data_IF_042505019491
#
_entry.id   IF_042505019491
#
_cell.length_a   1.000
_cell.length_b   1.000
_cell.length_c   1.000
_cell.angle_alpha   90.00
_cell.angle_beta   90.00
_cell.angle_gamma   90.00
#
_symmetry.space_group_name_H-M   'P 1'
#
loop_
_entity.id
_entity.type
_entity.pdbx_description
1 polymer ?
#
# COMPACT_ATOMS: atom_id res chain seq x y z
N UNK A 1 16.59 26.55 -62.77
CA UNK A 1 16.63 25.60 -62.11
C UNK A 1 15.64 25.28 -59.90
N UNK A 2 15.04 24.52 -60.12
CA UNK A 2 14.36 24.20 -59.43
C UNK A 2 15.21 23.99 -57.96
N UNK A 3 15.35 24.17 -56.77
CA UNK A 3 15.50 24.02 -55.51
C UNK A 3 14.20 23.07 -55.00
N UNK A 4 14.31 21.98 -54.76
CA UNK A 4 13.80 20.99 -53.94
C UNK A 4 14.36 21.36 -52.34
N UNK A 5 13.38 21.55 -51.64
CA UNK A 5 13.77 21.33 -50.27
C UNK A 5 13.33 20.13 -49.49
N UNK A 6 14.11 19.20 -49.36
CA UNK A 6 13.61 17.84 -48.42
C UNK A 6 13.71 18.46 -47.01
N UNK A 7 12.54 18.32 -46.89
CA UNK A 7 11.38 18.17 -45.54
C UNK A 7 12.43 17.08 -44.31
N UNK A 8 13.17 16.42 -43.85
CA UNK A 8 12.98 15.75 -43.29
C UNK A 8 12.27 15.65 -41.70
N UNK A 9 11.21 14.64 -41.83
CA UNK A 9 10.31 15.23 -40.27
C UNK A 9 11.28 13.86 -39.64
N UNK A 10 12.18 14.27 -38.50
CA UNK A 10 12.40 13.23 -37.66
C UNK A 10 11.34 12.95 -36.59
N UNK A 11 10.41 11.94 -36.34
CA UNK A 11 9.78 11.54 -35.98
C UNK A 11 10.51 10.63 -34.71
N UNK A 12 10.40 11.82 -33.64
CA UNK A 12 11.02 11.01 -32.25
C UNK A 12 9.52 10.47 -31.87
N UNK A 13 9.65 9.21 -31.60
CA UNK A 13 8.62 8.25 -30.56
C UNK A 13 9.29 8.42 -29.27
N UNK A 14 8.53 9.26 -28.40
CA UNK A 14 8.89 9.42 -27.40
C UNK A 14 8.22 8.08 -26.50
N UNK A 15 9.04 7.04 -26.74
CA UNK A 15 8.65 5.80 -25.54
C UNK A 15 8.51 6.69 -24.08
N UNK A 16 7.84 7.43 -23.50
CA UNK A 16 7.53 7.23 -21.70
C UNK A 16 6.66 6.44 -21.31
N UNK A 17 7.02 5.25 -21.20
CA UNK A 17 6.16 3.95 -20.44
C UNK A 17 7.19 3.86 -19.86
N UNK A 18 6.91 4.50 -18.47
CA UNK A 18 7.44 3.38 -17.29
C UNK A 18 7.06 2.07 -17.31
N UNK A 19 7.97 1.29 -17.30
CA UNK A 19 8.01 0.08 -17.07
C UNK A 19 7.39 -0.39 -15.72
N UNK A 20 5.77 -0.70 -15.87
CA UNK A 20 5.60 -1.40 -14.48
C UNK A 20 5.69 -2.35 -14.21
N UNK A 21 6.11 -2.60 -12.65
CA UNK A 21 6.86 -4.26 -12.20
C UNK A 21 5.20 -5.20 -12.58
N UNK A 22 5.82 -6.31 -13.55
CA UNK A 22 4.58 -7.19 -13.55
C UNK A 22 5.27 -8.54 -12.82
N UNK A 23 4.01 -9.05 -12.13
CA UNK A 23 4.18 -10.53 -11.01
C UNK A 23 5.20 -10.13 -10.14
N UNK A 24 5.67 -8.76 -9.70
CA UNK A 24 6.58 -8.41 -8.57
C UNK A 24 5.59 -8.60 -6.99
N UNK A 25 4.69 -8.42 -7.47
CA UNK A 25 3.29 -7.93 -6.00
C UNK A 25 2.18 -9.36 -6.23
N UNK A 26 2.44 -9.97 -5.03
CA UNK A 26 1.33 -11.39 -4.81
C UNK A 26 0.18 -10.63 -3.79
N UNK A 27 -1.01 -11.10 -4.49
CA UNK A 27 -2.40 -10.85 -3.33
C UNK A 27 -1.84 -10.76 -1.94
N UNK A 28 -2.00 -9.24 -1.08
CA UNK A 28 -2.17 -9.74 0.38
C UNK A 28 -2.86 -10.96 0.82
N UNK A 29 -4.14 -11.50 0.28
CA UNK A 29 -5.09 -12.18 0.84
C UNK A 29 -4.84 -13.38 0.44
N UNK A 30 -4.65 -14.97 1.12
CA UNK A 30 -5.05 -16.00 0.66
C UNK A 30 -6.55 -16.30 0.89
N UNK A 31 -7.11 -16.01 -0.34
CA UNK A 31 -8.41 -15.67 -0.72
C UNK A 31 -8.99 -15.63 -2.28
N UNK A 32 -9.77 -15.77 -2.63
CA UNK A 32 -10.25 -15.47 -4.09
C UNK A 32 -10.04 -14.22 -4.27
N UNK A 33 -9.18 -13.13 -4.83
CA UNK A 33 -9.47 -12.21 -5.43
C UNK A 33 -10.76 -11.57 -6.32
N UNK A 34 -11.64 -11.30 -5.18
CA UNK A 34 -13.13 -10.47 -5.44
C UNK A 34 -12.42 -9.13 -5.19
N UNK A 35 -13.02 -7.93 -5.85
CA UNK A 35 -12.93 -6.45 -5.58
C UNK A 35 -14.32 -5.64 -5.56
N UNK A 36 -14.85 -5.01 -4.89
CA UNK A 36 -15.74 -4.52 -4.13
C UNK A 36 -15.72 -2.82 -4.57
N UNK A 37 -14.33 -2.33 -4.31
CA UNK A 37 -13.96 -1.11 -4.61
C UNK A 37 -12.70 -1.07 -6.10
N UNK A 38 -12.68 -0.30 -6.94
CA UNK A 38 -11.29 -0.05 -7.85
C UNK A 38 -10.97 1.17 -7.62
N UNK A 39 -9.88 1.12 -8.27
CA UNK A 39 -8.81 2.60 -8.21
C UNK A 39 -9.53 3.96 -8.79
N UNK A 40 -9.50 5.02 -8.04
CA UNK A 40 -10.08 6.39 -8.91
C UNK A 40 -11.41 5.87 -8.77
N UNK A 41 -12.63 5.01 -8.20
CA UNK A 41 -13.76 5.55 -8.63
C UNK A 41 -13.95 6.23 -7.10
N UNK A 42 -15.12 7.00 -7.60
CA UNK A 42 -15.87 8.41 -7.11
C UNK A 42 -16.42 8.22 -6.45
N UNK A 43 -16.07 8.29 -5.30
CA UNK A 43 -16.87 8.43 -3.64
C UNK A 43 -17.78 9.57 -3.69
N UNK A 44 -18.33 9.96 -2.21
CA UNK A 44 -19.09 11.44 -2.14
C UNK A 44 -18.47 12.10 -2.16
N UNK A 45 -16.96 12.28 -1.44
CA UNK A 45 -16.35 13.55 -1.57
C UNK A 45 -14.66 13.48 -1.88
N UNK A 46 -14.27 12.07 -2.54
CA UNK A 46 -12.81 12.08 -2.73
C UNK A 46 -13.11 10.69 -3.77
N UNK A 47 -11.58 10.70 -4.55
CA UNK A 47 -11.46 9.29 -5.45
C UNK A 47 -11.13 8.35 -4.35
N UNK A 48 -11.77 7.07 -4.85
CA UNK A 48 -11.01 5.70 -4.15
C UNK A 48 -9.54 5.79 -4.33
N UNK A 49 -8.58 6.07 -3.61
CA UNK A 49 -6.78 5.73 -3.49
C UNK A 49 -6.70 4.44 -3.54
N UNK A 50 -6.74 3.45 -3.51
CA UNK A 50 -6.54 1.81 -3.47
C UNK A 50 -7.71 0.92 -4.29
N UNK A 51 -7.37 -0.29 -3.73
CA UNK A 51 -8.32 -1.75 -4.17
C UNK A 51 -8.83 -1.93 -2.84
N UNK A 52 -10.66 -2.09 -3.13
CA UNK A 52 -11.28 -2.71 -1.92
C UNK A 52 -11.47 -4.28 -2.24
N UNK A 53 -10.99 -5.16 -1.34
CA UNK A 53 -10.92 -6.84 -1.43
C UNK A 53 -12.04 -7.23 -0.84
N UNK A 54 -13.13 -7.89 -0.96
CA UNK A 54 -14.07 -8.85 -0.68
C UNK A 54 -13.59 -9.83 0.22
N UNK A 55 -13.88 -9.34 1.66
CA UNK A 55 -13.69 -10.52 3.06
C UNK A 55 -14.73 -11.31 3.16
N UNK A 56 -15.58 -11.73 2.48
CA UNK A 56 -16.40 -12.09 2.78
C UNK A 56 -17.15 -11.60 4.25
N UNK A 57 -17.59 -10.56 4.58
CA UNK A 57 -17.75 -10.16 5.99
C UNK A 57 -17.11 -10.49 7.26
N UNK A 58 -16.15 -11.47 6.73
CA UNK A 58 -14.92 -11.80 7.63
C UNK A 58 -13.98 -10.69 8.18
N UNK A 59 -13.24 -10.43 9.19
CA UNK A 59 -12.04 -9.95 9.55
C UNK A 59 -11.32 -10.44 10.27
N UNK A 60 -10.14 -10.23 10.51
CA UNK A 60 -8.58 -11.18 11.19
C UNK A 60 -8.06 -12.26 10.34
N UNK A 61 -8.66 -11.79 8.91
CA UNK A 61 -7.55 -12.64 7.93
C UNK A 61 -6.49 -11.88 7.93
N UNK A 62 -5.25 -13.68 7.72
CA UNK A 62 -3.84 -13.10 7.29
C UNK A 62 -3.32 -11.85 6.74
N UNK A 63 -2.73 -10.60 6.85
CA UNK A 63 -2.82 -10.25 5.35
C UNK A 63 -0.85 -9.96 5.61
N UNK A 64 -0.75 -10.96 4.20
CA UNK A 64 0.97 -10.79 3.95
C UNK A 64 1.15 -9.83 3.26
N UNK A 65 2.77 -9.66 3.55
CA UNK A 65 3.17 -8.17 2.68
C UNK A 65 3.14 -8.66 1.08
N UNK A 66 2.92 -7.60 0.52
CA UNK A 66 2.80 -8.11 -1.04
C UNK A 66 4.26 -8.21 -1.94
N UNK A 67 5.61 -8.24 -1.18
CA UNK A 67 6.92 -8.52 -1.42
C UNK A 67 7.63 -8.60 -0.57
N UNK A 68 8.39 -8.66 -0.20
CA UNK A 68 9.73 -8.51 0.65
C UNK A 68 10.13 -6.62 0.86
N UNK A 69 10.13 -6.13 2.01
CA UNK A 69 10.60 -4.67 1.92
C UNK A 69 11.13 -4.32 3.47
N UNK A 70 10.47 -3.06 4.11
CA UNK A 70 10.48 -2.66 5.25
C UNK A 70 9.30 -1.85 5.76
N UNK A 71 8.68 -1.57 6.80
CA UNK A 71 7.88 -1.12 7.21
C UNK A 71 8.63 0.50 7.19
N UNK A 72 7.87 1.36 6.06
CA UNK A 72 8.13 2.89 6.32
C UNK A 72 7.57 3.70 6.96
N UNK A 73 6.28 3.15 7.20
CA UNK A 73 5.00 4.17 8.03
C UNK A 73 4.28 3.32 8.86
N UNK A 74 3.70 3.25 10.18
CA UNK A 74 2.68 2.87 10.85
C UNK A 74 1.82 4.63 11.12
N UNK A 75 0.39 3.95 10.79
CA UNK A 75 -0.45 5.06 11.61
C UNK A 75 -1.47 4.43 12.07
N UNK A 76 -1.89 5.29 13.36
CA UNK A 76 -2.76 4.55 13.62
C UNK A 76 -3.95 5.91 14.29
N UNK A 77 -5.54 6.27 13.62
CA UNK A 77 -6.07 7.34 13.62
C UNK A 77 -7.56 6.79 14.10
N UNK A 78 -8.48 7.44 14.70
CA UNK A 78 -9.81 7.18 14.36
C UNK A 78 -10.30 7.16 13.27
N UNK A 79 -10.01 7.64 12.01
CA UNK A 79 -10.11 8.18 10.65
C UNK A 79 -9.50 7.86 9.67
N UNK A 80 -9.82 7.84 8.54
CA UNK A 80 -9.16 7.62 7.18
C UNK A 80 -8.73 6.04 7.12
N UNK A 81 -7.60 5.69 6.94
CA UNK A 81 -7.08 4.14 6.55
C UNK A 81 -7.61 3.71 8.19
N UNK A 82 -7.96 4.14 9.54
CA UNK A 82 -7.62 3.79 10.98
C UNK A 82 -6.62 3.04 11.03
N UNK A 83 -5.75 2.00 11.49
CA UNK A 83 -4.89 1.61 11.36
C UNK A 83 -4.21 0.96 10.18
N UNK A 84 -3.14 1.70 9.36
CA UNK A 84 -2.35 1.60 8.22
C UNK A 84 -1.03 0.91 8.47
N UNK A 85 -0.52 0.29 7.40
CA UNK A 85 0.50 -0.28 7.27
C UNK A 85 1.51 0.22 6.14
N UNK A 86 2.34 0.49 6.07
CA UNK A 86 3.16 1.04 4.57
C UNK A 86 4.16 0.35 4.54
N UNK A 87 4.69 -0.32 3.54
CA UNK A 87 5.97 -1.52 3.32
C UNK A 87 6.56 -1.01 1.91
N UNK A 88 7.91 -0.38 1.67
CA UNK A 88 8.43 0.17 1.15
C UNK A 88 9.61 -0.80 0.47
N UNK A 89 9.17 -1.06 -0.94
CA UNK A 89 10.03 -2.40 -1.30
C UNK A 89 11.32 -1.90 -2.15
N UNK A 90 12.41 -3.04 -2.74
CA UNK A 90 13.86 -2.90 -3.20
C UNK A 90 13.44 -1.90 -4.76
N UNK A 91 12.08 -2.07 -4.75
CA UNK A 91 11.68 -1.53 -6.52
C UNK A 91 11.88 -0.35 -6.45
N UNK A 92 11.65 0.77 -5.71
CA UNK A 92 11.24 1.74 -4.96
C UNK A 92 9.58 1.90 -4.76
N UNK A 93 8.52 1.15 -5.18
CA UNK A 93 7.67 1.22 -4.87
C UNK A 93 7.24 0.68 -3.27
N UNK A 94 6.23 1.41 -3.22
CA UNK A 94 5.28 1.19 -1.59
C UNK A 94 4.02 1.12 -1.44
N UNK A 95 3.62 -0.35 -0.69
CA UNK A 95 2.28 -0.96 -0.61
C UNK A 95 1.97 -0.46 0.48
N UNK A 96 0.23 -0.54 0.77
CA UNK A 96 -0.25 0.24 1.50
C UNK A 96 -1.40 -0.65 2.03
N UNK A 97 -1.60 -0.94 3.20
CA UNK A 97 -2.35 -1.73 3.98
C UNK A 97 -3.23 -0.87 5.23
N UNK A 98 -4.50 -0.77 4.68
CA UNK A 98 -5.45 0.29 5.83
C UNK A 98 -6.06 -0.44 5.63
N UNK A 99 -7.63 0.07 6.75
CA UNK A 99 -8.43 -0.71 7.63
C UNK A 99 -8.44 -2.01 8.50
N UNK A 100 -6.76 -1.82 8.88
CA UNK A 100 -6.65 -3.19 9.82
C UNK A 100 -6.76 -3.25 11.18
N UNK A 101 -7.36 -4.75 11.18
CA UNK A 101 -7.54 -4.75 12.71
C UNK A 101 -7.03 -4.81 13.75
N UNK A 102 -5.17 -5.43 13.69
CA UNK A 102 -4.30 -5.12 14.33
C UNK A 102 -2.76 -5.28 13.69
N UNK A 103 -1.99 -5.38 13.90
CA UNK A 103 -0.76 -5.24 13.49
C UNK A 103 -0.51 -7.03 13.48
N UNK A 104 0.71 -7.64 13.00
CA UNK A 104 1.91 -8.87 13.35
C UNK A 104 2.04 -8.43 14.84
N UNK A 105 2.37 -9.66 15.58
CA UNK A 105 3.11 -9.37 17.24
C UNK A 105 4.49 -8.44 17.45
N UNK A 106 5.19 -8.73 16.38
CA UNK A 106 6.53 -7.96 16.08
C UNK A 106 6.22 -6.92 15.66
N UNK A 107 5.36 -6.43 15.06
CA UNK A 107 4.64 -4.46 14.78
C UNK A 107 3.87 -4.03 15.93
N UNK A 108 2.84 -4.78 16.16
CA UNK A 108 1.98 -4.45 16.94
C UNK A 108 3.23 -3.75 18.41
N UNK A 109 4.43 -4.99 18.76
CA UNK A 109 5.18 -4.10 20.04
C UNK A 109 5.64 -3.13 19.89
N UNK A 110 6.44 -2.92 18.51
CA UNK A 110 6.89 -2.18 18.56
C UNK A 110 5.66 -0.37 18.24
N UNK A 111 4.76 -0.42 17.56
CA UNK A 111 4.06 0.62 17.72
C UNK A 111 3.49 0.83 19.35
N UNK A 112 3.30 0.00 20.06
CA UNK A 112 2.82 -0.22 21.46
C UNK A 112 3.70 0.72 22.05
N UNK A 113 5.05 0.36 22.08
CA UNK A 113 6.25 1.24 23.19
C UNK A 113 6.46 2.88 22.40
N UNK A 114 5.87 2.77 21.12
CA UNK A 114 5.68 4.51 20.52
C UNK A 114 4.36 4.71 21.28
N UNK A 115 3.42 4.32 21.48
CA UNK A 115 2.05 4.91 22.19
C UNK A 115 2.13 4.93 23.30
N UNK A 116 3.10 4.26 24.15
CA UNK A 116 3.47 4.16 26.08
C UNK A 116 4.19 5.80 25.55
N UNK A 117 5.48 5.76 24.84
CA UNK A 117 6.40 7.00 25.26
C UNK A 117 5.75 8.39 24.57
N UNK A 118 4.60 8.28 23.29
CA UNK A 118 3.70 9.09 23.17
C UNK A 118 2.36 9.52 24.00
N UNK A 119 2.27 8.97 25.12
CA UNK A 119 0.76 8.93 25.58
C UNK A 119 0.03 9.17 25.17
N UNK A 120 -0.25 8.62 23.95
CA UNK A 120 -1.16 8.70 23.06
C UNK A 120 -1.74 7.23 22.12
N UNK A 121 -3.29 7.07 22.04
CA UNK A 121 -3.55 6.11 21.05
C UNK A 121 -3.36 6.24 19.53
N UNK A 122 -3.22 7.50 19.17
CA UNK A 122 -3.05 7.63 17.60
C UNK A 122 -1.92 8.02 17.85
N UNK A 123 -0.96 7.46 16.82
CA UNK A 123 0.44 7.52 16.69
C UNK A 123 0.43 7.72 14.81
N UNK A 124 1.47 8.68 14.63
CA UNK A 124 2.36 7.92 13.41
C UNK A 124 3.48 8.14 13.38
N UNK A 125 4.29 7.18 13.13
CA UNK A 125 5.80 6.67 13.23
C UNK A 125 6.62 6.08 11.98
N UNK A 126 7.81 6.50 11.83
CA UNK A 126 8.46 6.29 10.73
C UNK A 126 9.88 5.14 11.24
N UNK A 127 9.69 4.20 11.10
CA UNK A 127 11.17 3.52 11.44
C UNK A 127 11.36 3.38 10.44
N UNK A 128 13.39 2.90 11.04
CA UNK A 128 14.08 3.57 9.80
C UNK A 128 13.83 1.97 8.88
N UNK A 129 14.64 1.94 7.83
CA UNK A 129 14.48 0.96 6.94
C UNK A 129 15.78 -0.69 7.56
N UNK A 130 16.14 -0.36 8.38
CA UNK A 130 16.61 -1.46 9.46
C UNK A 130 15.60 -2.17 10.45
N UNK A 131 14.78 -1.49 10.76
CA UNK A 131 14.36 -1.89 12.33
C UNK A 131 12.83 -2.85 12.06
N UNK A 132 12.26 -2.51 10.57
CA UNK A 132 11.23 -3.90 10.52
C UNK A 132 11.27 -4.33 9.02
N UNK A 133 12.68 -5.27 8.89
CA UNK A 133 12.46 -5.74 7.82
C UNK A 133 11.33 -6.46 7.51
N UNK A 134 10.42 -7.06 6.41
CA UNK A 134 9.77 -8.02 6.13
C UNK A 134 10.19 -8.66 5.23
N UNK A 135 9.76 -10.44 5.08
CA UNK A 135 10.16 -11.10 4.09
C UNK A 135 9.09 -11.27 2.74
N UNK A 136 9.30 -11.74 2.10
CA UNK A 136 8.22 -12.21 1.26
C UNK A 136 7.27 -13.33 1.65
N UNK A 137 6.12 -12.63 1.80
CA UNK A 137 4.70 -14.40 2.38
C UNK A 137 4.70 -13.98 3.48
N UNK A 138 5.45 -12.66 4.10
CA UNK A 138 5.11 -12.68 6.13
C UNK A 138 4.15 -12.19 6.29
N UNK A 139 2.90 -12.85 7.45
CA UNK A 139 1.97 -12.03 7.87
C UNK A 139 2.39 -10.91 8.61
N UNK A 140 2.19 -9.65 8.10
CA UNK A 140 2.35 -8.50 8.25
C UNK A 140 1.19 -7.82 9.48
N UNK A 141 -0.12 -7.86 8.72
CA UNK A 141 -1.18 -7.94 10.11
C UNK A 141 -2.45 -8.26 9.73
N UNK A 142 -3.44 -8.06 10.23
CA UNK A 142 -5.14 -9.24 10.08
C UNK A 142 -6.19 -7.96 9.25
N UNK A 143 -6.87 -8.30 8.69
CA UNK A 143 -8.06 -7.31 8.00
C UNK A 143 -9.06 -7.09 9.10
N UNK A 144 -9.31 -5.61 9.13
CA UNK A 144 -10.21 -5.29 9.86
C UNK A 144 -10.79 -4.04 9.09
N UNK A 145 -11.86 -3.37 9.98
CA UNK A 145 -12.79 -2.18 9.43
C UNK A 145 -12.35 -1.06 10.25
N UNK A 146 -11.03 -0.49 10.66
CA UNK A 146 -10.66 0.22 11.43
C UNK A 146 -10.91 1.69 10.54
N UNK A 147 -10.94 3.02 11.69
CA UNK A 147 -11.07 4.14 10.51
C UNK A 147 -12.57 4.26 9.78
N UNK A 148 -12.61 5.55 9.09
CA UNK A 148 -13.56 5.49 8.64
C UNK A 148 -14.13 5.02 6.96
N UNK A 149 -14.54 4.12 6.86
CA UNK A 149 -14.50 3.25 5.56
C UNK A 149 -16.06 3.87 5.03
N UNK A 150 -16.13 4.41 3.65
CA UNK A 150 -17.24 5.24 3.08
C UNK A 150 -17.77 4.24 2.09
#
# INVERSE_FOLDING_TARGET
MKKILFFFLLSTSLYSQSEYPQDYFRNPLDITLVLTGTFAELRSNHFHSGLDIKTQRKTGLKVYTASMGYVSRIKISHYGYGKALYVTHPNGYTTVYGHLKKFSPRIEAYIKDCQYEKESYEVEVFPNNTELLVDTDEVIAYSGNTGGSS
#
